data_IF_285452795291
#
_entry.id   IF_285452795291
#
_cell.length_a   1.000
_cell.length_b   1.000
_cell.length_c   1.000
_cell.angle_alpha   90.00
_cell.angle_beta   90.00
_cell.angle_gamma   90.00
#
_symmetry.space_group_name_H-M   'P 1'
#
loop_
_entity.id
_entity.type
_entity.pdbx_description
1 polymer ?
#
# COMPACT_ATOMS: atom_id res chain seq x y z
N UNK A 1 -0.09 -3.84 20.87
CA UNK A 1 -1.43 -4.52 21.25
C UNK A 1 -1.39 -5.04 22.95
N UNK A 2 0.03 -5.79 23.01
CA UNK A 2 0.43 -6.23 24.16
C UNK A 2 0.52 -7.81 24.69
N UNK A 3 -0.09 -8.19 22.80
CA UNK A 3 -0.23 -9.96 23.26
C UNK A 3 0.80 -10.04 22.51
N UNK A 4 1.06 -11.80 23.13
CA UNK A 4 2.09 -12.67 21.95
C UNK A 4 1.69 -13.64 21.27
N UNK A 5 1.51 -12.97 19.98
CA UNK A 5 0.77 -14.26 19.06
C UNK A 5 1.72 -15.42 18.37
N UNK A 6 2.81 -15.31 18.70
CA UNK A 6 3.70 -16.51 19.01
C UNK A 6 4.26 -16.81 17.36
N UNK A 7 4.30 -15.76 16.70
CA UNK A 7 4.53 -15.41 15.02
C UNK A 7 5.75 -16.21 14.81
N UNK A 8 6.59 -16.01 15.22
CA UNK A 8 7.93 -16.58 15.31
C UNK A 8 8.26 -18.11 15.90
N UNK A 9 7.59 -18.41 17.01
CA UNK A 9 7.58 -20.18 17.17
C UNK A 9 7.15 -20.81 17.00
N UNK A 10 5.59 -21.06 15.80
CA UNK A 10 4.50 -21.52 15.60
C UNK A 10 3.67 -21.24 14.42
N UNK A 11 3.78 -22.01 13.47
CA UNK A 11 3.85 -21.89 12.11
C UNK A 11 2.07 -22.01 11.75
N UNK A 12 1.58 -22.08 13.13
CA UNK A 12 0.01 -22.51 13.42
C UNK A 12 -0.57 -21.30 13.81
N UNK A 13 -0.27 -20.04 13.91
CA UNK A 13 -0.98 -18.48 14.44
C UNK A 13 -2.61 -18.81 13.90
N UNK A 14 -3.60 -19.42 13.90
CA UNK A 14 -5.06 -19.20 13.65
C UNK A 14 -5.08 -17.97 13.34
N UNK A 15 -5.37 -16.64 13.88
CA UNK A 15 -5.05 -15.50 13.37
C UNK A 15 -4.28 -15.12 12.73
N UNK A 16 -3.10 -15.69 12.25
CA UNK A 16 -2.21 -15.36 10.91
C UNK A 16 -2.63 -15.63 10.00
N UNK A 17 -3.23 -17.31 9.89
CA UNK A 17 -4.01 -18.03 8.74
C UNK A 17 -5.17 -17.61 8.32
N UNK A 18 -5.78 -16.85 9.13
CA UNK A 18 -6.99 -16.56 9.05
C UNK A 18 -7.11 -15.06 8.29
N UNK A 19 -5.96 -14.34 8.67
CA UNK A 19 -5.81 -13.11 7.71
C UNK A 19 -5.16 -12.81 6.31
N UNK A 20 -4.36 -14.24 6.27
CA UNK A 20 -3.58 -14.47 4.96
C UNK A 20 -5.12 -14.68 4.02
N UNK A 21 -5.67 -15.84 4.63
CA UNK A 21 -7.23 -16.23 3.70
C UNK A 21 -7.48 -15.04 3.54
N UNK A 22 -8.36 -14.55 4.16
CA UNK A 22 -8.85 -12.83 3.91
C UNK A 22 -8.19 -12.17 2.97
N UNK A 23 -7.05 -11.93 2.76
CA UNK A 23 -6.44 -11.19 1.56
C UNK A 23 -6.15 -12.00 0.58
N UNK A 24 -6.42 -12.92 0.63
CA UNK A 24 -6.03 -13.61 -0.88
C UNK A 24 -7.46 -13.63 -1.31
N UNK A 25 -8.82 -13.83 -1.11
CA UNK A 25 -9.83 -13.87 -1.55
C UNK A 25 -10.12 -12.26 -1.27
N UNK A 26 -9.84 -11.47 -0.83
CA UNK A 26 -9.90 -10.06 -0.84
C UNK A 26 -9.42 -9.69 -2.90
N UNK A 27 -8.25 -9.85 -2.84
CA UNK A 27 -7.81 -9.93 -4.00
C UNK A 27 -8.29 -10.48 -5.22
N UNK A 28 -8.84 -12.12 -5.12
CA UNK A 28 -9.84 -12.78 -5.99
C UNK A 28 -11.02 -11.77 -6.33
N UNK A 29 -11.40 -11.51 -5.66
CA UNK A 29 -12.83 -10.90 -5.72
C UNK A 29 -12.40 -9.10 -6.49
N UNK A 30 -11.91 -8.27 -6.03
CA UNK A 30 -11.01 -7.08 -6.63
C UNK A 30 -11.26 -7.16 -8.18
N UNK A 31 -10.82 -8.51 -8.67
CA UNK A 31 -10.67 -8.87 -10.27
C UNK A 31 -11.90 -9.57 -10.85
N UNK A 32 -12.91 -9.66 -9.99
CA UNK A 32 -14.24 -9.85 -10.57
C UNK A 32 -15.29 -9.32 -10.11
N UNK A 33 -15.63 -9.01 -10.96
CA UNK A 33 -16.89 -7.59 -10.81
C UNK A 33 -17.75 -8.37 -10.49
N UNK A 34 -18.09 -9.17 -11.18
CA UNK A 34 -19.40 -10.34 -10.82
C UNK A 34 -20.12 -10.27 -9.39
N UNK A 35 -18.48 -10.80 -8.76
CA UNK A 35 -18.82 -11.03 -7.17
C UNK A 35 -18.82 -9.44 -6.34
N UNK A 36 -18.90 -8.56 -6.88
CA UNK A 36 -19.21 -7.06 -6.06
C UNK A 36 -20.21 -7.49 -5.57
N UNK A 37 -21.50 -7.61 -5.55
CA UNK A 37 -22.41 -7.80 -4.86
C UNK A 37 -22.70 -8.99 -3.71
N UNK A 38 -22.35 -8.41 -2.21
CA UNK A 38 -22.26 -9.17 -1.54
C UNK A 38 -23.27 -10.24 -0.94
N UNK A 39 -24.79 -10.40 -1.74
CA UNK A 39 -25.52 -11.20 -1.62
C UNK A 39 -24.75 -11.91 -2.61
N UNK A 40 -24.51 -12.24 -3.91
CA UNK A 40 -23.80 -13.02 -4.91
C UNK A 40 -23.09 -13.58 -4.10
N UNK A 41 -21.95 -12.36 -3.80
CA UNK A 41 -20.73 -13.22 -3.33
C UNK A 41 -20.56 -14.45 -2.31
N UNK A 42 -21.57 -14.07 -1.11
CA UNK A 42 -21.99 -14.97 -0.02
C UNK A 42 -22.81 -15.89 -0.09
N UNK A 43 -23.68 -15.99 -1.45
CA UNK A 43 -23.73 -17.54 -2.37
C UNK A 43 -22.60 -18.37 -2.37
N UNK A 44 -21.57 -18.02 -2.50
CA UNK A 44 -20.46 -18.92 -3.32
C UNK A 44 -19.73 -19.63 -2.11
N UNK A 45 -19.25 -20.68 -2.36
CA UNK A 45 -18.39 -21.26 -1.45
C UNK A 45 -17.30 -20.27 -1.06
N UNK A 46 -16.92 -19.61 -1.98
CA UNK A 46 -15.76 -18.64 -1.34
C UNK A 46 -15.75 -17.63 -0.27
N UNK A 47 -17.05 -16.98 -1.13
CA UNK A 47 -17.52 -16.00 0.23
C UNK A 47 -18.10 -16.30 1.52
N UNK A 48 -18.75 -17.72 1.64
CA UNK A 48 -18.87 -18.60 2.75
C UNK A 48 -17.51 -18.68 3.70
N UNK A 49 -16.35 -18.97 2.97
CA UNK A 49 -15.49 -19.70 3.48
C UNK A 49 -14.58 -18.24 4.04
N UNK A 50 -14.55 -17.03 3.36
CA UNK A 50 -14.22 -16.06 3.58
C UNK A 50 -14.83 -15.39 5.02
N UNK A 51 -16.24 -15.51 5.14
CA UNK A 51 -17.10 -15.13 6.04
C UNK A 51 -16.15 -15.59 7.44
N UNK A 52 -16.09 -16.88 7.06
CA UNK A 52 -15.58 -17.80 8.47
C UNK A 52 -14.14 -17.33 9.10
N UNK A 53 -13.52 -17.72 7.81
CA UNK A 53 -12.00 -16.63 8.11
C UNK A 53 -12.13 -14.83 9.24
N UNK A 54 -13.36 -14.53 8.47
CA UNK A 54 -13.77 -12.88 8.97
C UNK A 54 -13.89 -12.99 10.42
N UNK A 55 -14.89 -14.18 10.80
CA UNK A 55 -15.32 -14.49 12.27
C UNK A 55 -14.04 -15.13 13.37
N UNK A 56 -13.12 -15.67 12.38
CA UNK A 56 -11.95 -15.93 13.11
C UNK A 56 -10.91 -14.89 13.73
N UNK A 57 -11.22 -13.76 13.46
CA UNK A 57 -10.21 -12.83 12.83
C UNK A 57 -10.79 -11.83 14.35
N UNK A 58 -12.00 -11.35 13.88
CA UNK A 58 -13.19 -10.62 15.34
C UNK A 58 -12.87 -11.78 16.73
N UNK A 59 -13.16 -13.04 16.48
CA UNK A 59 -12.92 -13.97 17.38
C UNK A 59 -11.36 -13.61 18.18
N UNK A 60 -10.39 -13.13 17.70
CA UNK A 60 -9.07 -13.48 18.35
C UNK A 60 -9.40 -11.59 18.63
N UNK A 61 -9.46 -10.65 17.87
CA UNK A 61 -9.74 -9.21 18.57
C UNK A 61 -10.19 -8.84 19.94
N UNK A 62 -11.46 -9.45 19.48
CA UNK A 62 -12.17 -9.44 20.97
C UNK A 62 -12.16 -9.81 21.88
N UNK A 63 -11.30 -11.47 22.03
CA UNK A 63 -10.48 -11.69 22.96
C UNK A 63 -9.29 -10.82 23.51
N UNK A 64 -8.54 -10.46 22.80
CA UNK A 64 -7.67 -9.16 23.07
C UNK A 64 -8.30 -8.21 23.47
N UNK A 65 -9.03 -7.38 23.53
CA UNK A 65 -9.84 -6.24 23.78
C UNK A 65 -10.85 -6.71 25.18
N UNK A 66 -10.70 -8.05 25.16
CA UNK A 66 -12.02 -8.26 26.36
C UNK A 66 -10.50 -8.41 27.98
N UNK A 67 -9.44 -9.46 27.23
CA UNK A 67 -8.18 -9.58 28.08
C UNK A 67 -7.73 -8.01 28.72
N UNK A 68 -7.45 -7.51 27.69
CA UNK A 68 -6.98 -6.01 27.89
C UNK A 68 -7.80 -4.95 28.88
N UNK A 69 -9.66 -5.15 28.71
CA UNK A 69 -10.22 -4.51 29.69
C UNK A 69 -10.26 -5.22 31.24
N UNK A 70 -10.32 -6.27 31.35
CA UNK A 70 -10.34 -6.57 32.45
C UNK A 70 -8.71 -6.54 33.43
N UNK A 71 -7.82 -6.43 32.68
CA UNK A 71 -6.28 -6.18 33.22
C UNK A 71 -6.80 -4.49 33.63
N UNK A 72 -6.74 -4.08 32.67
CA UNK A 72 -7.46 -2.21 33.06
C UNK A 72 -8.06 -2.17 34.39
N UNK A 73 -9.06 -2.54 34.41
CA UNK A 73 -10.27 -2.54 35.26
C UNK A 73 -9.58 -2.93 36.49
N UNK A 74 -9.01 -3.83 36.58
CA UNK A 74 -7.92 -4.61 37.84
C UNK A 74 -6.98 -3.31 37.98
N UNK A 75 -6.33 -2.89 37.86
CA UNK A 75 -5.18 -1.55 37.82
C UNK A 75 -5.94 -0.47 38.27
N UNK A 76 -7.12 -0.36 37.78
CA UNK A 76 -7.71 1.32 38.74
C UNK A 76 -8.27 0.64 40.08
N UNK A 77 -9.07 -0.25 39.95
CA UNK A 77 -9.16 -0.72 41.56
C UNK A 77 -7.95 -0.79 42.65
N UNK A 78 -6.79 -1.09 42.07
CA UNK A 78 -5.52 -1.45 42.75
C UNK A 78 -5.24 0.25 43.36
N UNK A 79 -5.66 1.77 42.93
CA UNK A 79 -5.09 2.80 43.31
C UNK A 79 -3.92 3.04 43.03
N UNK A 80 -3.26 2.53 41.49
CA UNK A 80 -1.87 2.68 41.22
C UNK A 80 -1.49 3.99 40.68
N UNK A 81 -0.49 4.57 41.50
CA UNK A 81 0.23 6.27 41.67
C UNK A 81 0.09 6.43 40.04
N UNK A 82 -0.78 7.32 39.56
CA UNK A 82 -0.68 8.43 38.11
C UNK A 82 0.36 8.97 37.82
N UNK A 83 1.31 7.26 37.49
CA UNK A 83 2.73 8.11 36.89
C UNK A 83 2.04 8.19 35.52
N UNK A 84 2.31 9.23 34.62
CA UNK A 84 2.14 9.66 33.09
C UNK A 84 3.04 8.45 32.50
N UNK A 85 2.70 7.17 32.53
CA UNK A 85 3.37 6.36 31.54
C UNK A 85 2.59 6.19 30.31
N UNK A 86 3.24 6.35 29.19
CA UNK A 86 2.94 6.38 28.01
C UNK A 86 1.94 5.35 26.93
N UNK A 87 1.37 5.45 26.76
CA UNK A 87 -0.09 4.59 26.91
C UNK A 87 -0.40 4.01 25.64
N UNK A 88 -0.29 2.39 26.09
CA UNK A 88 -0.08 2.06 24.30
C UNK A 88 -1.16 1.88 23.45
N UNK A 89 -1.92 1.54 22.37
CA UNK A 89 -2.72 2.23 21.34
C UNK A 89 -4.29 1.69 22.14
N UNK A 90 -4.65 0.75 22.38
CA UNK A 90 -5.34 0.06 22.90
C UNK A 90 -5.99 0.50 24.32
N UNK A 91 -5.17 1.01 25.42
CA UNK A 91 -5.33 1.54 26.39
C UNK A 91 -5.71 2.59 26.17
N UNK A 92 -5.30 3.72 25.46
CA UNK A 92 -5.76 5.18 25.01
C UNK A 92 -7.65 4.77 24.53
N UNK A 93 -7.62 4.28 23.68
CA UNK A 93 -9.12 3.43 23.18
C UNK A 93 -10.06 2.97 24.29
N UNK A 94 -9.40 2.16 25.50
CA UNK A 94 -10.15 1.79 26.24
C UNK A 94 -10.55 2.62 27.17
N UNK A 95 -9.53 3.44 27.52
CA UNK A 95 -9.28 4.98 29.10
C UNK A 95 -11.01 6.11 28.03
N UNK A 96 -10.59 6.01 27.15
CA UNK A 96 -11.96 6.53 26.32
C UNK A 96 -13.07 6.13 26.37
N UNK A 97 -13.28 4.89 25.75
CA UNK A 97 -14.39 4.19 26.21
C UNK A 97 -15.21 3.71 27.50
N UNK A 98 -14.07 3.71 28.65
CA UNK A 98 -14.97 3.80 29.85
C UNK A 98 -15.07 5.11 30.49
N UNK A 99 -14.38 6.53 29.85
CA UNK A 99 -14.83 7.24 30.12
C UNK A 99 -16.28 8.29 29.32
N UNK A 100 -16.40 7.91 28.70
CA UNK A 100 -17.83 8.45 27.13
C UNK A 100 -18.03 7.13 26.68
N UNK A 101 -18.60 5.91 27.42
CA UNK A 101 -19.01 4.60 26.49
C UNK A 101 -19.79 4.53 25.47
N UNK A 102 -20.61 5.76 24.94
CA UNK A 102 -21.49 6.58 24.01
C UNK A 102 -20.75 6.91 23.01
N UNK A 103 -19.87 7.49 22.90
CA UNK A 103 -19.37 7.76 22.23
C UNK A 103 -18.05 7.36 21.61
N UNK A 104 -17.72 6.30 21.77
CA UNK A 104 -16.67 5.11 21.18
C UNK A 104 -17.04 3.89 21.74
N UNK A 105 -17.94 3.02 20.54
CA UNK A 105 -18.48 1.78 21.25
C UNK A 105 -17.51 0.98 21.20
N UNK A 106 -17.98 -0.40 21.66
CA UNK A 106 -17.13 -1.37 21.93
C UNK A 106 -16.88 -2.11 20.39
N UNK A 107 -17.99 -1.89 19.46
CA UNK A 107 -17.64 -1.97 18.12
C UNK A 107 -16.85 -1.25 16.99
N UNK A 108 -16.52 0.14 17.48
CA UNK A 108 -15.38 0.88 16.86
C UNK A 108 -14.15 0.48 17.44
N UNK A 109 -13.85 0.10 18.92
CA UNK A 109 -13.11 0.13 19.87
C UNK A 109 -12.33 -1.68 18.86
N UNK A 110 -13.68 -2.26 18.22
CA UNK A 110 -12.61 -3.50 17.76
C UNK A 110 -12.65 -3.31 16.21
N UNK A 111 -13.11 -2.26 15.54
CA UNK A 111 -12.75 -2.43 13.96
C UNK A 111 -11.43 -1.24 14.15
N UNK A 112 -11.17 -0.65 15.01
CA UNK A 112 -9.47 0.26 15.45
C UNK A 112 -8.36 -1.29 15.74
N UNK A 113 -8.62 -1.83 16.93
CA UNK A 113 -7.54 -3.05 16.79
C UNK A 113 -7.79 -4.01 15.80
N UNK A 114 -8.70 -4.41 14.92
CA UNK A 114 -8.47 -5.36 13.71
C UNK A 114 -7.68 -4.37 12.60
N UNK A 115 -7.61 -3.22 12.25
CA UNK A 115 -7.31 -2.56 11.28
C UNK A 115 -5.44 -2.36 12.06
N UNK A 116 -5.55 -1.61 13.05
CA UNK A 116 -3.75 -1.78 13.53
C UNK A 116 -3.14 -3.15 13.74
N UNK A 117 -3.97 -3.93 14.32
CA UNK A 117 -3.55 -5.47 14.29
C UNK A 117 -3.11 -6.39 12.84
N UNK A 118 -3.88 -5.84 11.93
CA UNK A 118 -3.82 -6.57 10.96
C UNK A 118 -2.74 -5.22 10.00
N UNK A 119 -2.57 -4.18 9.85
CA UNK A 119 -1.80 -3.41 8.96
C UNK A 119 -0.33 -3.38 9.80
N UNK A 120 -0.33 -3.05 11.10
CA UNK A 120 0.54 -3.12 12.14
C UNK A 120 1.88 -4.28 11.99
N UNK A 121 1.99 -5.32 11.70
CA UNK A 121 2.85 -6.38 11.38
C UNK A 121 3.06 -7.39 10.05
N UNK A 122 1.78 -7.67 8.96
CA UNK A 122 2.40 -7.65 7.91
C UNK A 122 2.98 -7.08 6.62
N UNK A 123 2.76 -5.85 6.77
CA UNK A 123 3.28 -4.72 5.45
C UNK A 123 4.97 -4.34 6.34
N UNK A 124 5.18 -4.17 7.75
CA UNK A 124 6.39 -4.37 8.49
C UNK A 124 7.61 -5.37 7.89
N UNK A 125 6.56 -6.95 8.46
CA UNK A 125 7.63 -8.14 7.83
C UNK A 125 7.76 -8.15 6.44
N UNK A 126 7.00 -8.32 5.74
CA UNK A 126 7.33 -7.62 4.32
C UNK A 126 8.19 -6.92 4.52
N UNK A 127 8.49 -5.45 4.69
CA UNK A 127 9.34 -4.62 4.23
C UNK A 127 10.79 -5.17 4.47
N UNK A 128 10.95 -5.75 5.96
CA UNK A 128 11.75 -5.99 6.75
C UNK A 128 12.22 -7.63 6.09
N UNK A 129 11.68 -8.48 5.27
CA UNK A 129 12.13 -9.65 4.40
C UNK A 129 12.63 -9.41 2.92
N UNK A 130 11.83 -8.28 2.49
CA UNK A 130 12.51 -7.52 1.38
C UNK A 130 13.79 -7.00 1.86
N UNK A 131 13.92 -6.16 2.60
CA UNK A 131 15.55 -5.22 3.08
C UNK A 131 16.16 -6.45 3.43
N UNK A 132 16.35 -7.52 4.39
CA UNK A 132 17.33 -8.73 4.38
C UNK A 132 18.00 -9.10 2.84
N UNK A 133 17.00 -9.60 2.24
CA UNK A 133 16.67 -10.57 0.82
C UNK A 133 17.53 -9.67 0.12
N UNK A 134 17.60 -8.53 0.17
CA UNK A 134 18.33 -7.12 -0.54
C UNK A 134 19.70 -7.09 -0.50
N UNK A 135 19.94 -7.18 0.98
CA UNK A 135 20.83 -7.02 1.65
C UNK A 135 22.17 -8.09 1.32
N UNK A 136 21.69 -9.33 1.64
CA UNK A 136 22.14 -10.71 1.67
C UNK A 136 23.05 -10.74 0.17
N UNK A 137 21.73 -10.00 -1.13
CA UNK A 137 22.54 -10.19 -2.37
C UNK A 137 23.31 -8.63 -2.92
N UNK A 138 23.59 -7.80 -1.66
CA UNK A 138 24.41 -6.66 -1.94
C UNK A 138 25.42 -6.92 -0.88
N UNK A 139 26.27 -7.41 -0.87
CA UNK A 139 27.69 -7.39 0.26
C UNK A 139 28.19 -6.20 0.52
N UNK A 140 28.39 -5.07 -0.88
CA UNK A 140 28.86 -3.92 -0.18
C UNK A 140 27.95 -3.29 0.23
N UNK A 141 26.71 -2.93 0.14
CA UNK A 141 25.80 -2.47 0.86
C UNK A 141 25.70 -2.82 2.28
N UNK A 142 25.68 -4.05 2.37
CA UNK A 142 25.92 -4.95 3.93
C UNK A 142 27.34 -4.52 4.75
N UNK A 143 28.24 -4.80 4.26
CA UNK A 143 29.26 -3.92 4.75
C UNK A 143 29.31 -2.53 5.15
N UNK A 144 28.53 -1.78 4.57
CA UNK A 144 28.71 -0.04 4.89
C UNK A 144 27.62 -0.53 6.24
N UNK A 145 26.80 -1.02 5.96
CA UNK A 145 25.74 -1.34 7.15
C UNK A 145 26.51 -1.72 8.59
N UNK A 146 27.00 -2.46 8.47
CA UNK A 146 28.04 -3.07 9.47
C UNK A 146 29.17 -2.24 10.06
N UNK A 147 29.65 -1.26 9.18
CA UNK A 147 30.59 -0.20 9.75
C UNK A 147 29.89 0.80 10.37
N UNK A 148 28.53 0.90 9.71
CA UNK A 148 27.51 2.20 10.38
C UNK A 148 27.58 1.61 11.97
N UNK A 149 26.79 0.22 12.06
CA UNK A 149 26.13 -0.28 13.13
C UNK A 149 27.58 -0.36 14.35
N UNK A 150 28.92 -1.05 13.76
CA UNK A 150 30.11 -1.53 14.92
C UNK A 150 30.13 0.53 15.14
N UNK A 151 30.24 1.42 14.30
CA UNK A 151 30.80 2.66 14.74
C UNK A 151 29.40 3.26 15.51
N UNK A 152 28.70 2.41 15.69
CA UNK A 152 27.20 3.21 16.90
C UNK A 152 27.51 2.23 18.11
N UNK A 153 27.67 1.07 17.85
CA UNK A 153 27.51 0.33 19.13
C UNK A 153 28.44 0.00 19.57
N UNK A 154 29.80 0.37 18.95
CA UNK A 154 31.03 0.04 19.84
C UNK A 154 31.80 1.15 20.06
N UNK A 155 31.01 2.85 20.42
CA UNK A 155 31.52 3.35 21.41
C UNK A 155 31.94 3.71 22.68
N UNK A 156 31.98 2.82 23.20
CA UNK A 156 31.96 2.48 24.41
C UNK A 156 33.53 1.69 24.70
N UNK A 157 34.51 1.07 24.03
CA UNK A 157 35.47 0.76 24.25
C UNK A 157 35.66 -0.40 25.30
N UNK A 158 34.46 -1.29 25.82
CA UNK A 158 34.38 -2.13 26.77
C UNK A 158 34.80 -3.61 25.66
N UNK A 159 36.39 -3.51 25.11
CA UNK A 159 36.54 -4.83 24.55
C UNK A 159 36.73 -5.80 26.30
N UNK A 160 35.67 -6.04 26.98
CA UNK A 160 36.15 -6.99 27.99
C UNK A 160 35.81 -8.12 26.71
N UNK A 161 37.03 -8.72 26.15
CA UNK A 161 37.04 -10.35 25.78
C UNK A 161 36.25 -11.06 26.54
N UNK A 162 35.58 -12.36 26.13
CA UNK A 162 34.98 -13.59 26.17
C UNK A 162 33.57 -13.51 26.90
N UNK A 163 32.90 -12.49 26.55
CA UNK A 163 31.65 -12.68 26.58
C UNK A 163 30.65 -12.51 25.26
N UNK A 164 29.62 -12.97 25.12
CA UNK A 164 28.62 -13.49 23.49
C UNK A 164 28.20 -12.20 23.78
N UNK A 165 28.28 -11.23 24.79
CA UNK A 165 27.07 -9.91 24.89
C UNK A 165 27.78 -8.61 24.34
N UNK A 166 27.66 -8.39 23.03
CA UNK A 166 28.04 -7.45 22.54
C UNK A 166 26.12 -7.07 22.51
N UNK A 167 25.48 -6.98 23.00
CA UNK A 167 24.00 -6.89 23.52
C UNK A 167 23.32 -6.09 23.84
N UNK A 168 24.08 -4.38 24.42
CA UNK A 168 23.11 -3.37 24.62
C UNK A 168 21.74 -3.48 23.77
N UNK A 169 20.39 -3.44 23.83
CA UNK A 169 19.57 -2.61 23.24
C UNK A 169 19.51 -1.28 22.84
N UNK A 170 19.04 -1.19 21.42
CA UNK A 170 19.26 0.02 20.79
C UNK A 170 18.31 0.96 20.71
N UNK A 171 19.09 2.26 21.58
CA UNK A 171 18.23 3.44 22.19
C UNK A 171 17.73 4.46 20.81
N UNK A 172 16.58 5.18 21.43
CA UNK A 172 16.45 6.05 20.19
C UNK A 172 17.56 6.71 19.76
N UNK A 173 18.25 7.46 20.47
CA UNK A 173 19.88 8.19 19.76
C UNK A 173 20.77 7.45 19.11
N UNK A 174 20.32 6.15 18.81
CA UNK A 174 21.64 5.33 18.27
C UNK A 174 20.67 5.11 16.71
N UNK A 175 19.03 5.13 17.33
CA UNK A 175 17.84 4.59 15.82
C UNK A 175 18.85 6.02 14.97
N UNK A 176 19.17 7.30 15.33
CA UNK A 176 18.92 8.65 14.83
C UNK A 176 20.65 8.51 13.97
N UNK A 177 21.37 7.71 14.28
CA UNK A 177 23.00 7.37 13.81
C UNK A 177 22.54 6.77 12.63
N UNK A 178 21.87 5.81 12.21
CA UNK A 178 21.64 4.39 11.60
C UNK A 178 20.92 4.66 10.21
N UNK A 179 21.55 5.95 9.47
CA UNK A 179 21.23 6.84 8.58
C UNK A 179 21.40 5.71 7.15
N UNK A 180 22.73 5.07 7.06
CA UNK A 180 22.86 4.60 5.80
C UNK A 180 22.07 3.19 6.00
N UNK A 181 21.57 2.70 6.78
CA UNK A 181 20.63 1.43 7.12
C UNK A 181 19.33 1.81 7.04
N UNK A 182 18.96 3.45 7.62
CA UNK A 182 17.74 3.82 6.83
C UNK A 182 17.36 3.20 5.51
N UNK A 183 18.66 4.38 4.39
CA UNK A 183 18.77 4.48 3.01
C UNK A 183 18.40 2.97 2.53
N UNK A 184 19.16 1.96 3.06
CA UNK A 184 19.01 0.62 2.66
C UNK A 184 17.13 -0.08 2.66
N UNK A 185 16.73 0.50 3.46
CA UNK A 185 15.46 -0.06 3.94
C UNK A 185 14.41 0.90 3.01
N UNK A 186 14.80 2.26 2.77
CA UNK A 186 13.71 2.97 1.81
C UNK A 186 14.03 2.38 0.41
N UNK A 187 15.51 2.40 -0.07
CA UNK A 187 15.71 1.34 -1.21
C UNK A 187 14.87 0.39 -1.61
N UNK A 188 14.83 -0.77 -0.50
CA UNK A 188 14.04 -1.54 -0.18
C UNK A 188 12.72 -1.68 -0.92
N UNK A 189 11.87 -0.93 0.29
CA UNK A 189 10.82 0.12 -0.11
C UNK A 189 10.22 0.65 -1.13
N UNK A 190 11.01 0.77 -2.31
CA UNK A 190 11.17 1.53 -3.36
C UNK A 190 11.19 0.30 -4.51
N UNK A 191 12.03 -0.74 -4.09
CA UNK A 191 12.04 -1.61 -5.45
C UNK A 191 10.71 -2.51 -5.07
N UNK A 192 10.57 -2.76 -4.01
CA UNK A 192 9.54 -3.56 -3.35
C UNK A 192 8.63 -3.12 -2.24
N UNK A 193 7.57 -1.91 -2.29
CA UNK A 193 6.66 -1.65 -1.75
C UNK A 193 5.40 -2.71 -1.11
N UNK A 194 5.87 -2.65 0.34
CA UNK A 194 4.94 -3.66 1.33
C UNK A 194 3.26 -3.38 0.61
N UNK A 195 3.26 -2.30 0.18
CA UNK A 195 1.52 -1.70 -0.31
C UNK A 195 1.74 -1.23 -1.76
N UNK A 196 2.04 -2.05 -2.79
CA UNK A 196 1.96 -1.75 -3.97
C UNK A 196 0.85 -0.81 -4.52
N UNK A 197 -0.67 -1.23 -4.28
CA UNK A 197 -1.75 -0.60 -4.82
C UNK A 197 -2.09 0.55 -3.76
N UNK A 198 -2.99 1.35 -4.12
CA UNK A 198 -3.77 2.10 -3.10
C UNK A 198 -4.80 2.85 -4.03
N UNK A 199 -6.21 2.46 -3.73
CA UNK A 199 -7.74 3.34 -4.61
C UNK A 199 -8.04 4.58 -3.97
N UNK A 200 -8.38 5.44 -4.40
CA UNK A 200 -8.93 6.53 -3.67
C UNK A 200 -10.42 6.45 -4.64
N UNK A 201 -11.90 7.13 -3.96
CA UNK A 201 -12.76 7.70 -4.55
C UNK A 201 -13.04 9.42 -4.22
N UNK A 202 -13.49 9.47 -5.74
CA UNK A 202 -13.61 11.10 -5.64
C UNK A 202 -14.85 11.54 -5.41
N UNK A 203 -15.02 12.08 -4.59
CA UNK A 203 -16.43 12.76 -3.99
C UNK A 203 -16.80 14.17 -4.65
N UNK A 204 -15.67 14.71 -4.70
CA UNK A 204 -15.67 16.63 -5.30
C UNK A 204 -15.00 16.51 -6.65
N UNK A 205 -15.08 17.31 -7.34
CA UNK A 205 -14.37 17.81 -8.55
C UNK A 205 -13.61 18.50 -8.16
N UNK A 206 -12.22 18.23 -8.55
CA UNK A 206 -10.56 18.82 -8.25
C UNK A 206 -10.06 18.75 -9.75
N UNK A 207 -9.27 19.77 -9.83
CA UNK A 207 -8.28 20.56 -10.89
C UNK A 207 -6.56 18.89 -10.38
N UNK A 208 -7.07 18.02 -11.22
CA UNK A 208 -5.91 16.99 -11.22
C UNK A 208 -4.91 18.14 -12.39
N UNK A 209 -3.93 18.04 -12.05
CA UNK A 209 -2.75 19.04 -12.96
C UNK A 209 -2.51 19.11 -14.83
N UNK A 210 -3.66 18.30 -14.98
CA UNK A 210 -3.84 18.10 -16.79
C UNK A 210 -4.24 19.03 -16.96
N UNK A 211 -4.39 20.45 -16.34
CA UNK A 211 -4.76 21.91 -17.22
C UNK A 211 -3.06 21.89 -18.17
N UNK A 212 -1.72 21.61 -17.37
CA UNK A 212 -0.70 21.71 -18.29
C UNK A 212 -0.30 20.94 -19.30
N UNK A 213 -1.16 19.60 -19.35
CA UNK A 213 -1.20 18.87 -20.71
C UNK A 213 -1.87 19.51 -21.70
N UNK A 214 -3.11 19.62 -21.29
CA UNK A 214 -4.20 19.83 -21.92
C UNK A 214 -3.69 20.76 -23.13
N UNK A 215 -3.08 21.86 -22.59
CA UNK A 215 -2.81 23.15 -22.52
C UNK A 215 -1.55 23.09 -23.98
N UNK A 216 -0.57 21.94 -23.15
CA UNK A 216 0.41 22.04 -24.47
C UNK A 216 -0.28 20.94 -25.63
N UNK A 217 -0.80 20.23 -25.86
CA UNK A 217 -1.31 19.86 -26.71
C UNK A 217 -2.44 20.10 -27.52
N UNK A 218 -2.86 21.35 -26.39
CA UNK A 218 -3.78 22.22 -27.52
C UNK A 218 -2.93 22.93 -28.43
N UNK A 219 -1.67 23.69 -28.02
CA UNK A 219 -1.34 24.31 -28.71
C UNK A 219 -0.60 23.50 -29.99
N UNK A 220 0.02 22.62 -29.36
CA UNK A 220 0.86 21.55 -30.91
C UNK A 220 -0.44 21.36 -31.70
N UNK A 221 -1.76 20.96 -31.06
CA UNK A 221 -2.78 20.63 -32.13
C UNK A 221 -3.20 21.79 -32.86
N UNK A 222 -3.14 22.89 -32.46
CA UNK A 222 -3.13 23.93 -33.33
C UNK A 222 -2.00 24.59 -34.63
N UNK A 223 -0.74 24.45 -34.02
CA UNK A 223 0.13 24.02 -34.39
C UNK A 223 0.14 23.65 -35.87
N UNK A 224 -0.87 22.46 -36.01
CA UNK A 224 -0.74 21.20 -36.65
C UNK A 224 -1.87 21.56 -37.52
N UNK A 225 -3.20 21.62 -37.21
CA UNK A 225 -4.73 22.24 -37.74
C UNK A 225 -4.19 23.44 -38.57
N UNK A 226 -3.42 24.48 -38.60
CA UNK A 226 -3.95 25.46 -38.29
C UNK A 226 -3.36 25.82 -40.29
N UNK A 227 -1.86 24.53 -40.15
CA UNK A 227 -1.07 24.07 -41.67
C UNK A 227 -1.61 23.15 -42.52
N UNK A 228 -2.24 21.97 -41.78
CA UNK A 228 -2.54 20.61 -41.96
C UNK A 228 -3.77 20.50 -41.89
N UNK A 229 -4.35 19.24 -42.46
CA UNK A 229 -5.67 18.35 -42.99
C UNK A 229 -5.04 16.72 -42.72
N UNK A 230 -5.21 16.56 -41.45
CA UNK A 230 -5.12 15.11 -41.13
C UNK A 230 -6.09 13.94 -41.46
N UNK A 231 -5.67 13.00 -41.66
CA UNK A 231 -7.08 11.78 -42.08
C UNK A 231 -6.41 10.13 -41.83
N UNK A 232 -7.12 10.20 -40.61
CA UNK A 232 -6.83 8.51 -40.39
C UNK A 232 -6.88 7.57 -41.23
N UNK A 233 -5.81 6.36 -41.76
CA UNK A 233 -5.95 5.97 -42.70
C UNK A 233 -6.43 4.12 -42.39
N UNK A 234 -6.76 4.07 -41.20
CA UNK A 234 -7.44 2.86 -40.62
C UNK A 234 -8.89 3.64 -39.80
N UNK A 235 -10.02 2.22 -39.86
CA UNK A 235 -11.11 2.80 -39.03
C UNK A 235 -10.90 2.11 -37.44
N UNK A 236 -11.56 2.99 -36.76
CA UNK A 236 -11.45 2.71 -35.31
C UNK A 236 -11.69 1.31 -34.84
N UNK A 237 -12.72 0.64 -36.08
CA UNK A 237 -12.92 -0.81 -35.48
C UNK A 237 -11.59 -1.84 -35.43
N UNK A 238 -10.86 -1.53 -36.45
CA UNK A 238 -9.83 -1.86 -36.67
C UNK A 238 -8.48 -1.72 -36.10
N UNK A 239 -8.85 -0.75 -34.95
CA UNK A 239 -7.50 -0.82 -34.02
C UNK A 239 -7.41 -1.28 -32.57
N UNK A 240 -6.27 -2.35 -32.59
CA UNK A 240 -5.91 -3.49 -31.79
C UNK A 240 -5.11 -2.83 -30.77
N UNK A 241 -5.81 -2.37 -29.89
CA UNK A 241 -5.16 -1.74 -28.35
C UNK A 241 -4.72 -2.80 -27.68
N UNK A 242 -3.23 -1.96 -27.03
CA UNK A 242 -2.40 -2.66 -25.72
C UNK A 242 -2.86 -2.23 -24.82
N UNK A 243 -2.66 -2.54 -24.17
CA UNK A 243 -3.37 -2.50 -22.27
C UNK A 243 -1.76 -2.09 -21.66
N UNK A 244 -0.51 -1.26 -21.41
CA UNK A 244 0.56 -1.62 -20.88
C UNK A 244 0.07 -0.40 -19.35
N UNK A 245 1.12 0.37 -19.41
CA UNK A 245 1.14 1.40 -18.36
C UNK A 245 0.41 2.53 -19.14
N UNK A 246 0.71 2.60 -20.28
CA UNK A 246 -0.33 3.86 -21.21
C UNK A 246 -1.03 2.83 -22.11
N UNK A 247 -2.01 3.13 -22.68
CA UNK A 247 -2.71 3.02 -23.81
C UNK A 247 -1.80 2.97 -25.13
N UNK A 248 -1.66 2.07 -25.61
CA UNK A 248 -1.18 2.22 -27.14
C UNK A 248 -1.94 1.58 -28.04
N UNK A 249 -1.57 1.85 -29.34
CA UNK A 249 -2.34 1.12 -30.45
C UNK A 249 -1.26 0.01 -30.60
N UNK A 250 -1.22 -1.11 -31.19
CA UNK A 250 -0.19 -2.24 -31.08
C UNK A 250 -0.09 -1.99 -32.46
N UNK A 251 -0.60 -1.81 -33.68
CA UNK A 251 -0.13 -1.16 -35.19
C UNK A 251 0.17 -0.22 -35.44
N UNK A 252 0.35 1.30 -34.81
CA UNK A 252 0.26 2.37 -34.72
C UNK A 252 -1.07 2.53 -34.91
N UNK A 253 -0.61 4.09 -34.81
CA UNK A 253 -1.76 4.97 -35.96
C UNK A 253 -1.82 5.50 -37.30
N UNK A 254 -1.82 4.80 -38.18
CA UNK A 254 -1.38 5.30 -39.54
C UNK A 254 -2.41 6.98 -40.19
N UNK A 255 -1.77 7.57 -40.24
CA UNK A 255 -2.27 8.76 -40.83
C UNK A 255 -1.37 9.96 -41.87
N UNK A 256 -2.23 10.57 -42.53
CA UNK A 256 -2.05 10.87 -43.89
C UNK A 256 -1.78 12.46 -43.10
N UNK A 257 -1.12 13.23 -43.73
CA UNK A 257 -1.17 14.83 -43.43
C UNK A 257 -1.10 15.55 -44.62
N UNK A 258 -1.85 16.16 -45.06
CA UNK A 258 -2.00 17.03 -46.22
C UNK A 258 -1.64 18.84 -45.49
N UNK A 259 -1.18 19.51 -46.65
CA UNK A 259 -1.42 21.07 -46.22
C UNK A 259 -2.71 21.57 -46.13
N UNK A 260 -3.17 22.22 -45.62
CA UNK A 260 -4.40 22.83 -45.13
C UNK A 260 -4.65 23.87 -46.48
N UNK A 261 -5.48 24.33 -46.94
CA UNK A 261 -5.60 24.92 -48.18
C UNK A 261 -6.28 26.34 -47.18
N UNK A 262 -5.73 27.70 -47.96
CA UNK A 262 -5.77 28.91 -46.84
C UNK A 262 -6.81 29.69 -47.68
N UNK A 263 -8.45 29.76 -46.81
CA UNK A 263 -8.98 30.53 -47.80
C UNK A 263 -10.71 29.75 -47.27
N UNK A 264 -11.66 30.32 -47.15
CA UNK A 264 -13.02 29.81 -47.43
C UNK A 264 -13.40 28.88 -48.79
N UNK A 265 -13.44 27.66 -48.57
CA UNK A 265 -13.07 27.03 -49.76
C UNK A 265 -13.42 25.66 -49.34
N UNK A 266 -14.20 25.21 -48.84
CA UNK A 266 -14.59 23.88 -50.11
C UNK A 266 -14.78 24.39 -50.87
N UNK A 267 -13.71 24.30 -51.91
CA UNK A 267 -14.00 24.40 -53.36
C UNK A 267 -13.82 22.36 -54.13
N UNK A 268 -14.88 22.18 -54.26
CA UNK A 268 -14.49 21.33 -55.06
C UNK A 268 -13.44 20.61 -55.70
N UNK A 269 -12.63 19.96 -55.26
CA UNK A 269 -11.48 19.11 -55.70
C UNK A 269 -11.96 17.85 -56.37
N UNK A 270 -12.47 18.03 -57.33
CA UNK A 270 -12.93 16.98 -58.59
C UNK A 270 -11.66 15.96 -58.80
N UNK A 271 -11.87 14.53 -58.51
CA UNK A 271 -11.09 13.51 -58.38
C UNK A 271 -11.06 13.37 -59.81
N UNK A 272 -9.63 12.96 -60.28
CA UNK A 272 -9.27 12.85 -61.94
C UNK A 272 -8.99 11.51 -61.73
N UNK A 273 -9.59 10.66 -61.36
CA UNK A 273 -9.19 9.01 -61.87
C UNK A 273 -8.12 9.15 -63.68
N UNK A 274 -7.01 9.09 -63.41
CA UNK A 274 -6.12 8.48 -64.60
C UNK A 274 -5.92 6.96 -64.85
N UNK A 275 -6.93 6.47 -65.23
CA UNK A 275 -6.68 4.93 -65.53
C UNK A 275 -5.89 4.93 -66.63
N UNK A 276 -4.72 4.02 -66.85
CA UNK A 276 -4.10 3.30 -67.44
C UNK A 276 -3.00 2.34 -66.98
#
# INVERSE_FOLDING_TARGET
>A
MGVKVGAQTGSKSAYVHNVYAVGRFFLERLVRPWLYPDFVYLLTQEGRTFRDHVKGIHAFTKGVIKERKATKLLEQSVGGVDVKKRLAFLDLLLDEHLKNPQLLLEEDIREEVDTFMFEGHDTTAMALSWTIFLLGHHPEAQRKCHEELDRIFNKGGQDDGDSDEDTRPATVEDLRDMKYLECCIKEALRLYPSVPIVGREVHTTFDVSQRFALMEEKVVLSRLLRKFSIRSLCGIDRLELSAEMVLRSRNGLPVTITRRPKGNGWSNKTTIDVLS
#
